data_IF_988388661747
#
_entry.id   IF_988388661747
#
_cell.length_a   1.000
_cell.length_b   1.000
_cell.length_c   1.000
_cell.angle_alpha   90.00
_cell.angle_beta   90.00
_cell.angle_gamma   90.00
#
_symmetry.space_group_name_H-M   'P 1'
#
loop_
_entity.id
_entity.type
_entity.pdbx_description
1 polymer ?
#
# COMPACT_ATOMS: atom_id res chain seq x y z
N UNK A 1 28.92 -26.41 -9.80
CA UNK A 1 27.85 -26.00 -8.29
C UNK A 1 28.51 -26.84 -7.38
N UNK A 2 28.68 -26.07 -6.11
CA UNK A 2 28.75 -27.46 -4.82
C UNK A 2 28.00 -26.86 -3.98
N UNK A 3 27.59 -28.14 -3.60
CA UNK A 3 26.52 -28.43 -2.41
C UNK A 3 26.64 -28.57 -1.34
N UNK A 4 26.43 -27.79 -0.19
CA UNK A 4 26.98 -28.03 1.48
C UNK A 4 25.88 -28.32 2.11
N UNK A 5 26.41 -28.51 3.76
CA UNK A 5 25.08 -29.17 4.34
C UNK A 5 24.36 -27.47 4.38
N UNK A 6 24.73 -26.38 4.14
CA UNK A 6 24.15 -24.88 4.46
C UNK A 6 23.78 -24.31 3.01
N UNK A 7 23.66 -25.39 1.82
CA UNK A 7 23.29 -24.69 0.54
C UNK A 7 23.71 -24.96 -0.07
N UNK A 8 23.65 -24.39 -1.51
CA UNK A 8 23.87 -24.48 -2.87
C UNK A 8 25.30 -22.73 -3.10
N UNK A 9 26.29 -23.28 -3.42
CA UNK A 9 27.37 -21.55 -3.45
C UNK A 9 27.17 -21.74 -5.15
N UNK A 10 26.56 -20.60 -5.72
CA UNK A 10 26.96 -20.33 -7.25
C UNK A 10 27.53 -19.51 -7.07
N UNK A 11 29.09 -19.68 -7.07
CA UNK A 11 29.95 -18.58 -6.87
C UNK A 11 30.43 -18.23 -8.86
N UNK A 12 30.50 -16.91 -8.37
CA UNK A 12 30.79 -16.49 -9.93
C UNK A 12 30.26 -14.72 -9.92
N UNK A 13 30.44 -13.66 -11.81
CA UNK A 13 29.67 -12.76 -11.56
C UNK A 13 28.36 -13.14 -12.72
N UNK A 14 28.53 -14.45 -12.81
CA UNK A 14 27.17 -14.67 -13.80
C UNK A 14 25.65 -14.29 -13.18
N UNK A 15 24.94 -15.24 -13.63
CA UNK A 15 23.21 -14.98 -13.62
C UNK A 15 23.04 -16.37 -12.97
N UNK A 16 22.16 -16.62 -12.18
CA UNK A 16 21.29 -17.81 -12.52
C UNK A 16 19.71 -17.41 -12.78
N UNK A 17 19.49 -18.24 -14.12
CA UNK A 17 18.09 -17.86 -14.43
C UNK A 17 17.07 -19.42 -13.59
N UNK A 18 16.43 -18.62 -13.15
CA UNK A 18 15.28 -19.18 -12.55
C UNK A 18 13.94 -19.72 -13.38
N UNK A 19 13.37 -21.19 -12.77
CA UNK A 19 11.86 -21.14 -13.46
C UNK A 19 11.33 -20.03 -14.09
N UNK A 20 10.44 -20.03 -15.03
CA UNK A 20 9.57 -18.60 -15.65
C UNK A 20 8.61 -19.46 -16.26
N UNK A 21 7.35 -18.41 -15.89
CA UNK A 21 5.92 -18.54 -16.49
C UNK A 21 4.70 -18.00 -16.32
N UNK A 22 3.97 -17.92 -16.79
CA UNK A 22 2.30 -17.10 -16.21
C UNK A 22 2.26 -17.32 -14.57
N UNK A 23 1.09 -16.45 -14.36
CA UNK A 23 0.18 -16.66 -13.24
C UNK A 23 -0.51 -18.16 -13.05
N UNK A 24 -1.07 -18.25 -14.42
CA UNK A 24 -1.62 -20.04 -14.68
C UNK A 24 -0.90 -21.20 -14.57
N UNK A 25 0.48 -20.56 -14.90
CA UNK A 25 1.46 -21.89 -14.92
C UNK A 25 1.92 -21.99 -13.39
N UNK A 26 1.79 -21.67 -12.53
CA UNK A 26 2.12 -21.89 -11.16
C UNK A 26 2.25 -23.27 -10.64
N UNK A 27 2.85 -23.55 -9.96
CA UNK A 27 3.14 -25.51 -9.58
C UNK A 27 1.50 -25.53 -9.01
N UNK A 28 1.00 -26.57 -9.25
CA UNK A 28 -0.52 -26.82 -8.59
C UNK A 28 -0.05 -27.69 -7.66
N UNK A 29 0.84 -28.03 -6.96
CA UNK A 29 0.76 -28.28 -5.79
C UNK A 29 2.33 -27.60 -5.29
N UNK A 30 2.66 -26.42 -4.82
CA UNK A 30 3.60 -25.54 -4.54
C UNK A 30 4.01 -26.30 -3.08
N UNK A 31 5.59 -26.19 -2.50
CA UNK A 31 5.96 -26.70 -1.27
C UNK A 31 6.92 -25.10 -0.83
N UNK A 32 6.69 -24.71 0.06
CA UNK A 32 7.16 -23.85 1.21
C UNK A 32 8.57 -23.36 0.57
N UNK A 33 9.45 -22.83 0.16
CA UNK A 33 10.80 -22.24 -0.41
C UNK A 33 10.09 -22.58 -2.12
N UNK A 34 9.32 -22.95 -2.72
CA UNK A 34 9.19 -22.91 -3.72
C UNK A 34 8.94 -20.67 -4.48
N UNK A 35 10.33 -20.93 -5.69
CA UNK A 35 10.63 -19.56 -6.37
C UNK A 35 10.83 -19.84 -7.59
N UNK A 36 9.90 -18.74 -7.98
CA UNK A 36 10.01 -18.57 -9.72
C UNK A 36 10.20 -17.14 -10.40
N UNK A 37 10.17 -16.90 -11.40
CA UNK A 37 10.00 -15.45 -12.17
C UNK A 37 8.28 -15.79 -12.89
N UNK A 38 7.49 -15.12 -12.28
CA UNK A 38 6.27 -14.49 -13.04
C UNK A 38 6.37 -13.76 -14.22
N UNK A 39 5.96 -14.20 -15.22
CA UNK A 39 5.74 -13.42 -16.44
C UNK A 39 4.93 -12.50 -16.95
N UNK A 40 3.78 -12.69 -16.27
CA UNK A 40 2.20 -12.01 -16.39
C UNK A 40 1.87 -10.87 -15.36
N UNK A 41 3.34 -10.72 -13.95
CA UNK A 41 2.72 -10.08 -12.71
C UNK A 41 4.49 -9.01 -13.35
N UNK A 42 5.34 -9.65 -13.76
CA UNK A 42 6.34 -8.82 -14.28
C UNK A 42 7.99 -9.28 -13.16
N UNK A 43 7.28 -10.21 -12.08
CA UNK A 43 7.78 -10.34 -10.77
C UNK A 43 8.60 -11.09 -10.18
N UNK A 44 9.53 -11.68 -9.89
CA UNK A 44 9.83 -12.64 -8.51
C UNK A 44 9.12 -12.99 -7.56
N UNK A 45 8.30 -14.27 -7.60
CA UNK A 45 7.53 -15.05 -6.29
C UNK A 45 8.01 -16.35 -5.82
N UNK A 46 7.58 -16.40 -4.26
CA UNK A 46 8.16 -17.55 -4.11
C UNK A 46 7.03 -18.21 -3.27
N UNK A 47 6.66 -19.08 -2.64
CA UNK A 47 5.72 -19.98 -2.03
C UNK A 47 5.94 -20.16 -0.76
N UNK A 48 5.08 -19.55 0.46
CA UNK A 48 5.32 -19.76 1.78
C UNK A 48 3.92 -20.57 2.44
N UNK A 49 3.14 -20.33 2.45
CA UNK A 49 1.51 -20.87 2.13
C UNK A 49 0.63 -20.38 1.35
N UNK A 50 1.11 -19.22 0.89
CA UNK A 50 0.41 -18.57 -0.91
C UNK A 50 1.58 -17.99 -1.40
N UNK A 51 1.36 -17.82 -2.88
CA UNK A 51 2.42 -17.22 -3.80
C UNK A 51 2.23 -15.88 -3.43
N UNK A 52 3.81 -14.97 -3.13
CA UNK A 52 3.67 -13.96 -2.87
C UNK A 52 4.74 -13.42 -3.27
N UNK A 53 4.75 -12.28 -4.07
CA UNK A 53 6.12 -11.34 -4.57
C UNK A 53 7.35 -11.16 -3.63
N UNK A 54 8.86 -11.75 -4.21
CA UNK A 54 9.62 -11.70 -3.32
C UNK A 54 10.46 -10.50 -3.65
N UNK A 55 10.88 -9.96 -3.30
CA UNK A 55 11.47 -8.23 -3.29
C UNK A 55 10.51 -7.42 -3.27
N UNK A 56 9.46 -7.04 -3.19
CA UNK A 56 8.50 -6.06 -3.58
C UNK A 56 9.07 -4.67 -3.66
N UNK A 57 8.62 -4.26 -4.66
CA UNK A 57 9.27 -3.33 -5.74
C UNK A 57 9.51 -1.75 -4.03
N UNK A 58 10.39 -1.90 -3.52
CA UNK A 58 10.69 -0.83 -2.46
C UNK A 58 10.01 0.41 -3.46
N UNK A 59 8.48 0.48 -3.77
CA UNK A 59 7.68 1.32 -4.10
C UNK A 59 6.79 1.28 -2.87
N UNK A 60 7.02 2.49 -2.16
CA UNK A 60 6.14 3.04 -1.16
C UNK A 60 4.79 2.87 -0.86
N UNK A 61 4.02 2.22 -0.06
CA UNK A 61 2.72 1.48 0.15
C UNK A 61 1.78 2.53 0.02
N UNK A 62 1.95 3.03 -1.34
CA UNK A 62 0.85 4.15 -1.10
C UNK A 62 -0.62 3.82 -2.35
N UNK A 63 -2.06 4.19 -1.84
CA UNK A 63 -3.10 4.04 -2.08
C UNK A 63 -3.24 5.30 -3.26
N UNK A 64 -3.30 4.93 -4.38
CA UNK A 64 -3.86 5.47 -5.59
C UNK A 64 -5.46 6.07 -5.76
N UNK A 65 -6.44 6.90 -5.30
CA UNK A 65 -7.28 7.59 -5.52
C UNK A 65 -8.18 8.70 -6.18
N UNK A 66 -8.46 8.21 -7.45
CA UNK A 66 -9.40 8.88 -8.48
C UNK A 66 -10.39 9.41 -8.04
N UNK A 67 -10.84 10.75 -7.59
CA UNK A 67 -11.90 11.72 -6.37
C UNK A 67 -11.90 12.43 -7.60
N UNK A 68 -13.34 12.97 -8.25
CA UNK A 68 -14.32 13.54 -8.75
C UNK A 68 -16.01 13.94 -8.22
N UNK A 69 -15.95 14.04 -6.87
CA UNK A 69 -17.10 14.20 -6.54
C UNK A 69 -16.36 15.22 -5.02
N UNK A 70 -17.82 16.15 -4.51
CA UNK A 70 -17.18 16.58 -2.75
C UNK A 70 -17.99 16.13 -1.69
N UNK A 71 -18.29 14.98 -2.08
CA UNK A 71 -18.61 14.00 -1.00
C UNK A 71 -17.11 13.09 -0.28
N UNK A 72 -17.41 12.91 0.82
CA UNK A 72 -16.28 11.72 1.58
C UNK A 72 -16.33 10.70 0.73
N UNK A 73 -15.21 10.28 0.65
CA UNK A 73 -14.48 9.52 -0.48
C UNK A 73 -13.25 9.19 0.20
N UNK A 74 -13.02 7.23 0.50
CA UNK A 74 -12.41 6.95 1.04
C UNK A 74 -11.09 6.90 -0.11
N UNK A 75 -9.54 7.01 1.18
CA UNK A 75 -8.62 6.91 0.29
C UNK A 75 -7.84 5.87 0.66
N UNK A 76 -7.93 5.13 1.54
CA UNK A 76 -6.81 3.95 2.17
C UNK A 76 -8.21 3.90 3.35
N UNK A 77 -7.66 2.79 4.07
CA UNK A 77 -8.19 1.97 4.91
C UNK A 77 -7.15 0.88 5.47
N UNK A 78 -7.72 0.27 7.46
CA UNK A 78 -6.59 -0.55 7.76
C UNK A 78 -7.92 -1.56 8.56
N UNK A 79 -7.72 -2.18 9.58
CA UNK A 79 -8.52 -2.93 9.62
C UNK A 79 -8.29 -2.81 11.56
N UNK A 80 -9.38 -2.31 12.27
CA UNK A 80 -9.47 -1.58 13.23
C UNK A 80 -9.36 -2.77 14.44
N UNK A 81 -9.11 -4.63 14.17
CA UNK A 81 -8.97 -5.29 15.21
C UNK A 81 -7.55 -6.08 15.29
N UNK A 82 -6.61 -4.90 13.92
CA UNK A 82 -5.63 -5.69 13.78
C UNK A 82 -4.80 -4.42 14.63
N UNK A 83 -4.77 -3.55 14.02
CA UNK A 83 -4.13 -1.81 14.23
C UNK A 83 -5.32 -0.90 14.99
N UNK A 84 -4.14 -0.39 16.23
CA UNK A 84 -4.97 1.03 17.11
C UNK A 84 -4.73 2.11 16.70
N UNK A 85 -3.84 2.50 16.10
CA UNK A 85 -3.20 4.15 15.00
C UNK A 85 -2.82 4.14 13.74
N UNK A 86 -2.54 4.76 13.45
CA UNK A 86 -1.71 5.39 11.83
C UNK A 86 -1.25 7.09 11.81
N UNK A 87 0.11 6.76 11.65
CA UNK A 87 0.49 8.02 11.10
C UNK A 87 0.12 7.71 9.16
N UNK A 88 -0.16 9.03 8.82
CA UNK A 88 -0.87 9.30 7.27
C UNK A 88 0.14 10.24 6.77
N UNK A 89 0.61 9.59 5.54
CA UNK A 89 0.74 11.25 4.69
C UNK A 89 -0.41 11.27 3.09
N UNK A 90 -0.86 11.84 2.97
CA UNK A 90 -1.70 12.15 2.23
C UNK A 90 -1.53 13.39 0.85
N UNK A 91 -1.33 13.09 -0.24
CA UNK A 91 -1.19 14.31 -1.20
C UNK A 91 -2.23 14.36 -2.20
N UNK A 92 -2.92 15.16 -2.43
CA UNK A 92 -3.84 15.84 -3.59
C UNK A 92 -3.42 16.43 -4.75
N UNK A 93 -3.52 15.66 -5.92
CA UNK A 93 -3.00 16.47 -7.31
C UNK A 93 -4.30 16.76 -8.00
N UNK A 94 -5.03 18.13 -8.10
CA UNK A 94 -6.01 18.56 -8.84
C UNK A 94 -5.69 19.41 -9.74
N UNK A 95 -5.46 19.05 -11.33
CA UNK A 95 -4.81 20.09 -12.38
C UNK A 95 -3.24 20.58 -12.01
N UNK A 96 -3.00 21.76 -11.89
CA UNK A 96 -1.55 22.28 -11.49
C UNK A 96 -1.55 22.01 -10.26
N UNK A 97 -2.80 22.09 -9.50
CA UNK A 97 -2.48 22.67 -7.76
C UNK A 97 -2.24 21.19 -7.25
N UNK A 98 -1.89 21.41 -5.89
CA UNK A 98 -0.94 19.96 -5.08
C UNK A 98 -1.18 21.01 -3.65
N UNK A 99 -1.98 19.68 -3.05
CA UNK A 99 -1.82 19.58 -1.43
C UNK A 99 -1.01 18.59 -1.09
N UNK A 100 -0.46 18.69 0.28
CA UNK A 100 0.37 17.16 0.87
C UNK A 100 0.01 17.82 2.19
N UNK A 101 -0.43 16.84 3.03
CA UNK A 101 -0.50 17.05 4.62
C UNK A 101 -0.17 15.44 5.58
N UNK A 102 0.06 15.65 6.88
CA UNK A 102 0.49 14.74 7.86
C UNK A 102 -0.61 14.87 9.13
N UNK A 103 -1.19 13.40 9.48
CA UNK A 103 -2.18 12.99 10.00
C UNK A 103 -1.63 11.96 10.58
N UNK A 104 -2.67 12.24 12.29
CA UNK A 104 -2.15 11.04 12.96
C UNK A 104 -3.89 11.03 13.57
N UNK A 105 -4.13 9.24 13.03
CA UNK A 105 -5.57 8.77 13.39
C UNK A 105 -5.42 7.55 14.70
N UNK A 106 -6.08 7.59 15.69
CA UNK A 106 -6.18 6.56 16.89
C UNK A 106 -7.84 6.21 17.16
N UNK A 107 -8.06 5.03 17.27
CA UNK A 107 -9.59 5.06 17.71
C UNK A 107 -9.72 4.09 18.63
N UNK A 108 -10.96 3.86 19.31
CA UNK A 108 -11.65 2.75 20.18
C UNK A 108 -12.18 1.67 19.96
N UNK A 109 -12.16 1.91 18.60
CA UNK A 109 -12.88 0.64 18.08
C UNK A 109 -14.25 1.26 17.62
N UNK A 110 -14.99 2.46 18.31
CA UNK A 110 -16.12 3.30 17.95
C UNK A 110 -16.23 4.74 17.34
N UNK A 111 -14.85 5.24 17.81
CA UNK A 111 -14.60 6.49 17.02
C UNK A 111 -13.80 6.42 17.00
N UNK A 112 -12.99 7.58 15.78
CA UNK A 112 -11.77 8.13 15.36
C UNK A 112 -11.27 9.24 15.90
N UNK A 113 -10.34 9.68 16.26
CA UNK A 113 -9.78 10.70 16.87
C UNK A 113 -8.84 11.02 15.30
N UNK A 114 -8.57 12.06 14.72
CA UNK A 114 -8.12 12.63 13.56
C UNK A 114 -7.42 14.02 14.35
N UNK A 115 -6.13 14.26 14.07
CA UNK A 115 -5.05 14.99 13.87
C UNK A 115 -4.49 15.57 12.83
N UNK A 116 -4.71 16.30 12.19
CA UNK A 116 -3.64 17.27 11.71
C UNK A 116 -2.81 17.97 12.16
N UNK A 117 -1.40 17.36 11.47
CA UNK A 117 -0.35 17.71 12.30
C UNK A 117 0.60 19.03 11.25
N UNK A 118 0.14 19.12 10.10
CA UNK A 118 0.48 19.94 9.11
C UNK A 118 -0.58 20.05 7.91
N UNK A 119 -0.58 20.83 7.15
CA UNK A 119 -0.95 20.96 5.38
C UNK A 119 -0.66 21.85 4.94
N UNK A 120 0.09 21.74 3.57
CA UNK A 120 0.73 23.08 2.92
C UNK A 120 -0.12 22.63 1.47
N UNK A 121 -0.50 23.53 0.51
CA UNK A 121 -0.87 23.49 -0.98
C UNK A 121 -0.06 24.87 -1.57
N UNK A 122 -0.31 24.77 -3.11
CA UNK A 122 0.73 25.51 -3.56
C UNK A 122 -0.48 26.83 -3.81
N UNK A 123 -1.73 26.91 -3.05
CA UNK A 123 -2.63 27.82 -3.56
C UNK A 123 -3.88 27.75 -2.59
N UNK A 124 -4.42 27.68 -2.98
CA UNK A 124 -5.98 27.10 -1.86
C UNK A 124 -6.05 25.71 -1.58
N UNK A 125 -6.37 24.92 0.15
CA UNK A 125 -6.16 24.00 0.59
C UNK A 125 -7.37 23.40 -0.96
N UNK A 126 -7.28 22.06 -0.94
CA UNK A 126 -7.71 21.51 -2.39
C UNK A 126 -9.21 20.24 -1.41
N UNK A 127 -9.12 19.91 -0.41
CA UNK A 127 -9.56 19.58 0.26
C UNK A 127 -9.26 19.00 1.62
N UNK A 128 -10.58 18.44 2.59
CA UNK A 128 -10.13 17.76 3.99
C UNK A 128 -10.22 16.41 4.25
N UNK A 129 -8.89 16.03 5.59
CA UNK A 129 -9.35 14.33 5.70
C UNK A 129 -9.84 13.86 7.10
N UNK A 130 -10.15 13.19 7.46
CA UNK A 130 -11.02 12.47 8.18
C UNK A 130 -11.09 11.51 8.49
N UNK A 131 -10.82 10.61 9.72
CA UNK A 131 -10.80 8.86 10.03
C UNK A 131 -12.33 8.69 10.15
N UNK A 132 -12.43 7.73 10.06
CA UNK A 132 -13.98 7.14 9.99
C UNK A 132 -13.70 5.58 10.40
N UNK A 133 -14.71 5.01 11.38
CA UNK A 133 -15.13 3.75 11.75
C UNK A 133 -15.98 3.22 10.30
N UNK A 134 -15.75 2.33 9.34
CA UNK A 134 -16.87 1.81 8.63
C UNK A 134 -16.86 0.20 8.72
N UNK A 135 -17.70 -0.66 9.46
CA UNK A 135 -17.56 -1.66 9.43
C UNK A 135 -16.52 -2.19 10.45
N UNK A 136 -15.50 -2.66 10.02
CA UNK A 136 -14.38 -3.68 10.50
C UNK A 136 -13.07 -2.84 10.37
N UNK A 137 -13.16 -1.57 9.55
CA UNK A 137 -12.23 -0.65 9.30
C UNK A 137 -12.00 -0.04 9.36
N UNK A 138 -11.04 1.11 10.02
CA UNK A 138 -10.82 2.19 9.87
C UNK A 138 -10.77 3.11 8.55
N UNK A 139 -11.44 3.70 8.06
CA UNK A 139 -11.24 4.55 6.70
C UNK A 139 -10.86 5.71 6.84
N UNK A 140 -9.69 6.24 6.21
CA UNK A 140 -9.23 7.68 6.01
C UNK A 140 -10.07 8.00 4.44
N UNK A 141 -10.90 9.13 4.78
CA UNK A 141 -11.75 9.49 4.27
C UNK A 141 -10.95 11.21 3.62
N UNK A 142 -11.22 11.63 2.26
CA UNK A 142 -10.85 13.15 1.62
C UNK A 142 -12.10 13.90 1.44
N UNK A 143 -12.38 14.82 1.71
CA UNK A 143 -13.72 15.90 1.22
C UNK A 143 -13.23 16.79 0.56
N UNK A 144 -13.04 17.07 -1.00
CA UNK A 144 -12.87 17.95 -2.04
C UNK A 144 -13.54 19.28 -1.69
N UNK A 145 -12.95 20.12 -1.92
CA UNK A 145 -13.45 21.40 -1.96
C UNK A 145 -13.89 22.08 -3.36
N UNK A 146 -13.94 20.52 -4.47
CA UNK A 146 -14.31 21.06 -5.68
C UNK A 146 -14.47 19.31 -5.90
N UNK A 147 -15.56 19.37 -7.05
CA UNK A 147 -15.80 18.33 -8.22
C UNK A 147 -15.09 18.00 -9.20
N UNK A 148 -14.25 18.75 -9.61
CA UNK A 148 -13.02 18.69 -10.58
C UNK A 148 -11.80 17.62 -10.25
N UNK A 149 -12.12 16.86 -11.57
CA UNK A 149 -11.26 15.73 -11.32
C UNK A 149 -9.70 16.13 -10.27
N UNK A 150 -9.81 15.07 -9.22
CA UNK A 150 -8.39 15.18 -8.71
C UNK A 150 -7.43 13.30 -8.56
N UNK A 151 -6.05 13.07 -8.41
CA UNK A 151 -5.59 12.10 -7.45
C UNK A 151 -5.34 12.42 -6.39
N UNK A 152 -6.09 11.59 -5.39
CA UNK A 152 -5.38 11.32 -3.93
C UNK A 152 -4.85 10.29 -3.80
N UNK A 153 -3.38 10.81 -3.23
CA UNK A 153 -2.54 9.32 -3.15
C UNK A 153 -2.11 9.29 -1.58
N UNK A 154 -2.43 8.62 -0.46
CA UNK A 154 -2.03 8.33 0.49
C UNK A 154 -1.16 7.18 1.10
N UNK A 155 0.00 7.21 2.18
CA UNK A 155 0.27 6.49 2.86
C UNK A 155 0.33 6.41 3.63
N UNK A 156 0.05 4.98 4.68
CA UNK A 156 -0.68 4.81 5.76
C UNK A 156 0.51 3.84 6.46
N UNK A 157 0.89 3.97 7.52
CA UNK A 157 1.73 3.41 8.59
C UNK A 157 0.91 3.21 10.14
N UNK A 158 0.35 1.89 9.68
CA UNK A 158 -0.38 1.78 11.09
C UNK A 158 0.98 0.78 12.17
N UNK A 159 -0.10 1.32 13.13
CA UNK A 159 0.47 0.64 14.38
C UNK A 159 -0.40 -0.51 15.23
N UNK A 160 0.14 -1.76 15.14
CA UNK A 160 -0.70 -2.83 16.05
C UNK A 160 -1.46 -2.35 17.58
N UNK A 161 -2.44 -3.02 17.80
CA UNK A 161 -3.17 -3.24 19.28
C UNK A 161 -2.37 -4.07 19.75
#
# INVERSE_FOLDING_TARGET
VSTTADGVDFGGTGSIRVPNGTTGQRNASPQAGDFRYNTTDGKFEGYTDSWGEIGGSGGVDETDTSVSTTSATSTGSFAKASFRSAAIIAQITQGSNYQVGRYLLIHDGTTVTTLEESAVATGSMLGTFEGVINGNDVEFRVTMSSSSSATVITKIDSISS
#
